data_IF_393407673278
#
_entry.id   IF_393407673278
#
_cell.length_a   1.000
_cell.length_b   1.000
_cell.length_c   1.000
_cell.angle_alpha   90.00
_cell.angle_beta   90.00
_cell.angle_gamma   90.00
#
_symmetry.space_group_name_H-M   'P 1'
#
loop_
_entity.id
_entity.type
_entity.pdbx_description
1 polymer ?
#
# COMPACT_ATOMS: atom_id res chain seq x y z
N UNK A 1 8.13 12.12 -15.68
CA UNK A 1 6.97 12.97 -15.22
C UNK A 1 6.89 13.85 -16.51
N UNK A 2 6.94 14.09 -16.86
CA UNK A 2 6.60 15.42 -18.47
C UNK A 2 5.70 14.63 -19.21
N UNK A 3 5.84 12.97 -19.70
CA UNK A 3 5.39 12.28 -20.89
C UNK A 3 3.89 12.27 -20.12
N UNK A 4 3.96 11.75 -18.80
CA UNK A 4 2.67 11.45 -18.17
C UNK A 4 1.93 12.15 -17.91
N UNK A 5 2.18 13.81 -17.51
CA UNK A 5 1.29 15.07 -17.36
C UNK A 5 0.89 15.16 -18.85
N UNK A 6 1.49 14.86 -20.12
CA UNK A 6 0.97 15.05 -21.45
C UNK A 6 0.16 14.16 -21.55
N UNK A 7 0.01 13.03 -21.06
CA UNK A 7 -1.20 11.84 -21.21
C UNK A 7 -2.77 11.77 -20.84
N UNK A 8 -2.52 12.43 -19.78
CA UNK A 8 -3.79 13.12 -18.11
C UNK A 8 -3.81 14.16 -17.93
N UNK A 9 -4.76 15.40 -19.04
CA UNK A 9 -4.97 16.39 -18.46
C UNK A 9 -5.71 16.47 -17.34
N UNK A 10 -6.13 15.76 -16.69
CA UNK A 10 -7.16 15.96 -15.84
C UNK A 10 -6.16 15.29 -14.22
N UNK A 11 -4.98 15.20 -14.08
CA UNK A 11 -4.11 14.36 -13.35
C UNK A 11 -3.28 15.18 -12.81
N UNK A 12 -3.09 15.63 -11.30
CA UNK A 12 -2.13 16.50 -10.88
C UNK A 12 -1.36 15.41 -10.06
N UNK A 13 -0.02 15.68 -10.92
CA UNK A 13 1.27 14.80 -10.80
C UNK A 13 1.98 15.42 -9.88
N UNK A 14 2.11 15.53 -8.21
CA UNK A 14 2.87 16.07 -7.59
C UNK A 14 4.31 15.10 -7.28
N UNK A 15 5.55 15.82 -7.54
CA UNK A 15 6.73 15.12 -6.95
C UNK A 15 7.07 15.63 -5.08
N UNK A 16 7.24 14.87 -4.58
CA UNK A 16 7.26 14.78 -3.24
C UNK A 16 7.36 13.86 -2.21
N UNK A 17 7.93 14.01 -0.77
CA UNK A 17 7.56 12.84 0.45
C UNK A 17 6.25 12.97 1.10
N UNK A 18 5.67 12.02 0.40
CA UNK A 18 3.91 11.80 1.51
C UNK A 18 4.04 11.79 2.55
N UNK A 19 5.05 11.57 3.49
CA UNK A 19 5.40 11.71 4.56
C UNK A 19 5.71 13.54 4.98
N UNK A 20 5.66 14.24 3.75
CA UNK A 20 6.02 15.80 4.28
C UNK A 20 4.67 16.31 4.55
N UNK A 21 4.13 17.37 5.12
CA UNK A 21 2.70 18.34 5.32
C UNK A 21 2.32 19.18 3.85
N UNK A 22 3.24 19.29 3.49
CA UNK A 22 2.72 19.98 2.37
C UNK A 22 1.74 19.56 1.09
N UNK A 23 0.69 18.36 1.29
CA UNK A 23 0.19 18.02 0.39
C UNK A 23 -1.14 19.12 0.43
N UNK A 24 -1.45 19.70 -0.25
CA UNK A 24 -2.54 20.94 0.17
C UNK A 24 -3.98 20.68 0.47
N UNK A 25 -4.48 19.53 0.83
CA UNK A 25 -5.53 19.57 1.12
C UNK A 25 -6.08 17.88 1.85
N UNK A 26 -7.25 17.62 1.83
CA UNK A 26 -7.77 16.58 2.08
C UNK A 26 -8.24 15.96 1.13
N UNK A 27 -8.72 14.28 1.10
CA UNK A 27 -9.16 14.19 -0.59
C UNK A 27 -10.35 12.92 -0.21
N UNK A 28 -11.26 12.91 -0.69
CA UNK A 28 -12.59 11.74 -0.27
C UNK A 28 -12.22 10.29 -0.13
N UNK A 29 -11.11 9.97 -1.27
CA UNK A 29 -10.08 8.57 -1.60
C UNK A 29 -8.81 9.09 -1.56
N UNK A 30 -8.33 8.52 -0.51
CA UNK A 30 -7.10 8.49 -0.23
C UNK A 30 -6.58 7.06 -0.85
N UNK A 31 -5.58 6.54 -1.98
CA UNK A 31 -5.38 5.48 -2.28
C UNK A 31 -3.71 4.71 -2.05
N UNK A 32 -3.59 4.14 -1.94
CA UNK A 32 -1.51 3.77 -1.88
C UNK A 32 -1.62 2.28 -2.40
N UNK A 33 -0.88 2.06 -3.31
CA UNK A 33 -0.44 0.95 -4.22
C UNK A 33 0.44 0.79 -4.46
N UNK A 34 1.52 -0.21 -3.47
CA UNK A 34 2.32 -0.96 -3.43
C UNK A 34 3.61 0.22 -2.85
N UNK A 35 3.19 0.96 -2.09
CA UNK A 35 4.11 1.93 -1.78
C UNK A 35 4.67 1.80 -0.02
N UNK A 36 3.50 1.60 0.47
CA UNK A 36 3.71 2.12 2.57
C UNK A 36 4.72 1.43 2.58
N UNK A 37 4.95 0.07 2.37
CA UNK A 37 5.88 -0.61 2.81
C UNK A 37 8.08 -0.32 2.22
N UNK A 38 7.88 0.91 1.78
CA UNK A 38 9.01 1.39 1.59
C UNK A 38 9.08 3.14 2.77
N UNK A 39 7.92 3.18 3.40
CA UNK A 39 7.68 4.13 4.10
C UNK A 39 8.55 3.32 5.85
N UNK A 40 8.84 4.76 6.36
CA UNK A 40 9.35 4.37 7.58
C UNK A 40 8.25 3.75 8.87
N UNK A 41 8.13 4.52 9.98
CA UNK A 41 7.05 3.42 10.65
C UNK A 41 5.98 3.34 9.70
N UNK A 42 5.18 2.16 10.31
CA UNK A 42 4.18 1.90 9.42
C UNK A 42 2.70 2.66 10.22
N UNK A 43 2.79 2.74 11.85
CA UNK A 43 1.20 3.66 12.52
C UNK A 43 1.91 4.94 11.94
N UNK A 44 3.11 5.55 11.92
CA UNK A 44 3.01 6.81 11.24
C UNK A 44 2.61 7.17 9.46
N UNK A 45 2.87 6.19 9.30
CA UNK A 45 2.20 6.43 7.82
C UNK A 45 0.93 6.41 7.47
N UNK A 46 0.39 5.29 8.04
CA UNK A 46 -1.05 4.96 8.13
C UNK A 46 -1.75 6.16 8.76
N UNK A 47 -1.21 6.85 9.59
CA UNK A 47 -1.50 8.23 10.50
C UNK A 47 -2.11 8.99 9.17
N UNK A 48 -0.57 9.08 8.52
CA UNK A 48 -0.30 10.53 7.68
C UNK A 48 -1.38 10.02 6.65
N UNK A 49 -1.68 8.70 5.97
CA UNK A 49 -2.47 8.60 4.86
C UNK A 49 -4.16 9.21 5.64
N UNK A 50 -4.23 8.61 6.78
CA UNK A 50 -5.65 9.39 7.46
C UNK A 50 -5.72 10.08 7.06
N UNK A 51 -4.67 11.19 7.43
CA UNK A 51 -5.02 13.01 7.75
C UNK A 51 -5.24 14.10 6.41
N UNK A 52 -4.63 12.66 4.89
CA UNK A 52 -5.04 13.11 3.52
C UNK A 52 -6.60 12.73 3.38
N UNK A 53 -7.10 11.92 3.93
CA UNK A 53 -8.21 11.56 3.67
C UNK A 53 -9.27 12.23 4.38
N UNK A 54 -10.32 13.00 3.91
CA UNK A 54 -11.20 13.90 4.61
C UNK A 54 -12.68 12.80 5.53
N UNK A 55 -13.15 13.77 6.61
CA UNK A 55 -14.04 13.46 6.91
C UNK A 55 -15.01 12.28 6.73
N UNK A 56 -14.92 11.27 6.88
CA UNK A 56 -15.85 10.34 5.90
C UNK A 56 -15.68 9.97 4.22
N UNK A 57 -14.78 9.98 4.43
CA UNK A 57 -13.82 9.44 3.14
C UNK A 57 -13.34 8.35 3.21
N UNK A 58 -12.37 7.82 2.16
CA UNK A 58 -12.33 6.30 2.34
C UNK A 58 -10.45 5.90 2.14
N UNK A 59 -9.67 5.59 3.27
CA UNK A 59 -8.03 4.80 2.70
C UNK A 59 -8.22 3.38 2.42
N UNK A 60 -7.64 3.32 1.14
CA UNK A 60 -7.36 2.03 0.52
C UNK A 60 -6.01 2.18 0.63
N UNK A 61 -5.37 0.95 0.93
CA UNK A 61 -3.73 0.72 0.83
C UNK A 61 -4.32 -1.07 1.11
N UNK A 62 -3.00 -1.45 -0.58
CA UNK A 62 -2.66 -2.65 -1.02
C UNK A 62 -1.17 -2.33 -0.83
N UNK A 63 -0.70 -3.54 0.02
CA UNK A 63 0.63 -2.88 0.64
C UNK A 63 1.40 -4.93 0.31
N UNK A 64 2.68 -4.38 0.88
CA UNK A 64 3.48 -5.94 1.42
C UNK A 64 4.19 -5.98 2.47
N UNK A 65 4.16 -7.00 2.63
CA UNK A 65 4.74 -6.99 3.90
C UNK A 65 5.60 -8.61 4.20
N UNK A 66 6.39 -9.07 5.15
CA UNK A 66 7.25 -10.12 5.67
C UNK A 66 6.29 -11.31 6.46
N UNK A 67 6.16 -12.51 6.12
CA UNK A 67 5.00 -13.55 6.72
C UNK A 67 6.10 -13.64 7.96
N UNK A 68 4.71 -13.76 9.68
CA UNK A 68 5.46 -13.83 10.84
C UNK A 68 4.83 -15.08 11.27
N UNK A 69 3.92 -15.57 10.81
CA UNK A 69 3.24 -16.38 10.24
C UNK A 69 2.61 -17.58 10.11
N UNK A 70 2.21 -19.05 10.11
CA UNK A 70 2.24 -19.98 9.56
C UNK A 70 1.10 -19.85 8.23
N UNK A 71 -0.09 -19.03 8.70
CA UNK A 71 -1.13 -19.03 7.68
C UNK A 71 -0.27 -17.78 6.70
N UNK A 72 0.19 -16.83 7.04
CA UNK A 72 1.24 -15.98 5.90
C UNK A 72 1.81 -16.99 5.38
N UNK A 73 2.93 -17.59 5.66
CA UNK A 73 3.49 -18.71 4.37
C UNK A 73 3.11 -19.56 3.79
N UNK A 74 1.79 -19.70 4.10
CA UNK A 74 0.85 -20.64 3.21
C UNK A 74 0.13 -20.21 2.52
N UNK A 75 0.12 -18.75 2.70
CA UNK A 75 -0.62 -17.57 1.68
C UNK A 75 0.24 -17.07 0.64
N UNK A 76 2.10 -17.10 1.08
CA UNK A 76 3.02 -16.81 0.31
C UNK A 76 3.31 -18.04 -1.16
N UNK A 77 3.13 -19.32 -0.44
CA UNK A 77 3.13 -20.29 -1.30
C UNK A 77 2.20 -20.21 -2.33
N UNK A 78 0.62 -19.70 -1.96
CA UNK A 78 0.62 -19.72 -3.00
C UNK A 78 0.38 -18.61 -3.95
N UNK A 79 0.68 -17.34 -3.15
CA UNK A 79 1.50 -16.02 -3.76
C UNK A 79 2.23 -16.74 -5.17
N UNK A 80 3.64 -17.42 -4.74
CA UNK A 80 4.62 -17.77 -5.84
C UNK A 80 3.94 -18.40 -6.86
N UNK A 81 3.07 -19.72 -6.22
CA UNK A 81 2.78 -20.26 -7.61
C UNK A 81 2.03 -19.17 -8.38
N UNK A 82 1.30 -18.80 -7.59
CA UNK A 82 0.20 -17.59 -8.71
C UNK A 82 1.23 -16.74 -9.62
N UNK A 83 2.50 -16.54 -9.22
CA UNK A 83 3.75 -15.46 -9.77
C UNK A 83 4.10 -16.05 -11.13
N UNK A 84 4.16 -17.28 -10.59
CA UNK A 84 5.21 -18.02 -11.67
C UNK A 84 4.46 -18.21 -13.16
N UNK A 85 2.81 -18.46 -12.58
CA UNK A 85 1.88 -18.96 -13.75
C UNK A 85 1.41 -17.77 -14.46
N UNK A 86 1.21 -16.29 -14.15
CA UNK A 86 1.23 -15.47 -14.33
C UNK A 86 2.38 -14.65 -15.31
N UNK A 87 3.83 -14.90 -14.38
CA UNK A 87 4.71 -14.48 -15.22
C UNK A 87 4.78 -15.52 -16.48
N UNK A 88 4.90 -16.80 -16.67
CA UNK A 88 4.63 -17.65 -17.56
C UNK A 88 3.39 -16.96 -18.53
N UNK A 89 2.86 -16.78 -18.36
CA UNK A 89 1.20 -16.43 -19.09
C UNK A 89 1.74 -15.15 -20.10
N UNK A 90 1.95 -13.96 -19.41
CA UNK A 90 1.77 -12.16 -19.19
C UNK A 90 3.29 -12.11 -19.34
N UNK A 91 4.18 -13.00 -19.36
CA UNK A 91 5.63 -12.13 -19.42
C UNK A 91 5.78 -11.19 -17.82
N UNK A 92 7.07 -11.27 -17.65
CA UNK A 92 7.38 -10.36 -16.14
C UNK A 92 7.75 -9.16 -17.08
N UNK A 93 7.01 -7.89 -16.06
CA UNK A 93 7.37 -6.50 -15.80
C UNK A 93 8.38 -5.97 -15.20
N UNK A 94 9.50 -6.21 -15.55
CA UNK A 94 10.55 -5.86 -14.46
C UNK A 94 10.66 -3.88 -13.95
N UNK A 95 10.24 -3.78 -12.54
CA UNK A 95 9.91 -2.53 -12.16
C UNK A 95 11.11 -2.27 -12.08
N UNK A 96 11.94 -0.62 -12.49
CA UNK A 96 12.62 0.33 -12.21
C UNK A 96 12.66 0.78 -11.38
N UNK A 97 11.84 0.81 -9.98
CA UNK A 97 11.95 1.23 -8.73
C UNK A 97 12.77 0.50 -7.75
N UNK A 98 13.60 0.78 -7.09
CA UNK A 98 14.55 0.50 -6.24
C UNK A 98 13.37 -0.66 -5.08
N UNK A 99 13.90 -1.66 -4.88
CA UNK A 99 12.84 -2.60 -3.88
C UNK A 99 13.94 -3.24 -3.03
N UNK A 100 13.65 -2.74 -1.48
CA UNK A 100 14.38 -3.61 -0.27
C UNK A 100 13.44 -4.74 -0.26
N UNK A 101 13.66 -5.83 -0.17
CA UNK A 101 13.82 -7.29 0.07
C UNK A 101 14.21 -8.08 1.15
N UNK A 102 13.65 -8.73 2.14
CA UNK A 102 12.08 -8.42 2.33
C UNK A 102 11.79 -6.91 2.93
N UNK A 103 10.65 -6.85 2.88
CA UNK A 103 10.01 -5.50 3.18
C UNK A 103 10.40 -5.58 5.18
N UNK A 104 10.47 -4.27 5.24
CA UNK A 104 10.97 -3.80 6.58
C UNK A 104 9.81 -4.44 7.92
N UNK A 105 8.83 -4.49 7.38
CA UNK A 105 7.48 -4.71 8.11
C UNK A 105 6.64 -5.72 7.59
N UNK A 106 6.26 -6.55 9.03
CA UNK A 106 5.51 -7.85 9.47
C UNK A 106 4.16 -7.47 9.34
N UNK A 107 2.96 -8.39 8.43
CA UNK A 107 2.33 -8.25 8.47
C UNK A 107 0.91 -8.09 10.11
N UNK A 108 2.31 -8.52 11.14
CA UNK A 108 1.49 -8.29 12.03
C UNK A 108 1.75 -7.23 12.34
N UNK A 109 2.52 -6.61 12.52
CA UNK A 109 3.32 -4.91 12.71
C UNK A 109 2.63 -3.83 11.94
N UNK A 110 1.90 -4.10 10.39
CA UNK A 110 0.82 -3.74 9.63
C UNK A 110 -0.37 -3.63 9.92
N UNK A 111 -0.78 -4.61 10.36
CA UNK A 111 -2.51 -5.24 10.95
C UNK A 111 -2.56 -4.27 12.22
N UNK A 112 -1.49 -4.40 13.43
CA UNK A 112 -1.71 -3.88 14.86
C UNK A 112 -1.73 -2.38 14.26
N UNK A 113 -0.89 -1.58 13.27
CA UNK A 113 -0.72 -0.07 13.27
C UNK A 113 -2.40 -0.10 12.38
N UNK A 114 -2.65 -0.42 11.86
CA UNK A 114 -4.09 0.13 10.91
C UNK A 114 -5.00 -0.04 12.22
N UNK A 115 -5.31 -1.24 13.27
CA UNK A 115 -5.99 -1.23 13.71
C UNK A 115 -5.94 0.10 14.84
N UNK A 116 -4.90 0.61 15.09
CA UNK A 116 -4.67 1.21 15.84
C UNK A 116 -5.20 2.93 15.58
N UNK A 117 -4.60 3.51 14.36
CA UNK A 117 -4.78 5.03 13.49
C UNK A 117 -5.88 4.66 12.73
N UNK A 118 -6.70 3.37 12.39
CA UNK A 118 -7.76 3.37 11.65
C UNK A 118 -8.72 2.45 12.19
N UNK A 119 -9.68 3.01 13.63
CA UNK A 119 -10.72 2.41 13.84
C UNK A 119 -11.95 2.04 13.17
N UNK A 120 -11.79 0.34 13.06
CA UNK A 120 -13.24 -0.02 12.18
C UNK A 120 -12.70 -0.80 10.50
N UNK A 121 -11.20 -0.45 10.71
CA UNK A 121 -10.46 -0.96 9.24
C UNK A 121 -10.39 -2.26 9.39
N UNK A 122 -11.25 -2.10 7.66
CA UNK A 122 -10.74 -3.94 7.16
C UNK A 122 -9.96 -4.19 6.62
N UNK A 123 -9.05 -5.74 7.22
CA UNK A 123 -8.08 -6.13 6.69
C UNK A 123 -8.25 -7.68 5.89
N UNK A 124 -7.46 -7.48 4.94
CA UNK A 124 -7.68 -8.97 4.33
C UNK A 124 -6.01 -9.48 3.86
N UNK A 125 -5.58 -10.78 3.94
CA UNK A 125 -4.56 -10.78 3.24
C UNK A 125 -5.20 -11.27 1.69
N UNK A 126 -4.08 -11.18 0.99
CA UNK A 126 -4.65 -11.54 -0.47
C UNK A 126 -2.93 -12.68 -0.88
N UNK A 127 -3.03 -13.13 -1.88
CA UNK A 127 -1.97 -13.79 -2.41
C UNK A 127 -1.20 -12.93 -3.52
N UNK A 128 0.08 -13.12 -3.92
CA UNK A 128 0.94 -12.33 -4.39
C UNK A 128 2.10 -11.27 -3.42
N UNK A 129 2.13 -11.74 -2.29
CA UNK A 129 2.36 -11.48 -1.01
C UNK A 129 1.60 -9.97 -0.57
N UNK A 130 0.28 -9.69 -1.15
CA UNK A 130 -0.11 -8.77 -0.96
C UNK A 130 -1.21 -8.85 0.64
N UNK A 131 -1.33 -7.44 1.11
CA UNK A 131 -2.60 -7.32 1.86
C UNK A 131 -3.50 -5.88 1.11
N UNK A 132 -4.77 -5.96 1.97
CA UNK A 132 -5.72 -4.52 1.43
C UNK A 132 -5.99 -4.10 3.01
N UNK A 133 -6.05 -2.69 2.84
CA UNK A 133 -6.58 -2.10 4.19
C UNK A 133 -7.75 -1.59 3.45
N UNK A 134 -8.89 -1.34 3.94
CA UNK A 134 -9.94 -0.37 3.73
C UNK A 134 -10.66 0.14 4.58
N UNK A 135 -10.55 1.50 4.81
CA UNK A 135 -11.28 2.31 6.26
C UNK A 135 -11.97 3.62 6.08
N UNK A 136 -12.93 4.04 6.37
CA UNK A 136 -13.33 5.30 6.56
C UNK A 136 -12.83 5.83 7.74
N UNK A 137 -12.70 6.96 6.95
CA UNK A 137 -12.12 8.35 8.29
C UNK A 137 -13.75 8.53 8.68
N UNK A 138 -13.36 8.89 10.51
CA UNK A 138 -14.84 9.08 11.16
C UNK A 138 -15.01 10.99 10.88
#
# INVERSE_FOLDING_TARGET
MSSARAEFDAVDFVVGDVMSPEFGGQFDLVASMAAVHHLGDPSAALRRLADLTSPGGTLVVVGLARPTGWSDYAMDAVGVVQHKWLSWRRGLWEHSAPTVWPPAHSYQQVRRSARLELPGVSWRRLPLFRYSLVGRKP
#
